data_IF_634715402857
#
_entry.id   IF_634715402857
#
_cell.length_a   1.000
_cell.length_b   1.000
_cell.length_c   1.000
_cell.angle_alpha   90.00
_cell.angle_beta   90.00
_cell.angle_gamma   90.00
#
_symmetry.space_group_name_H-M   'P 1'
#
loop_
_entity.id
_entity.type
_entity.pdbx_description
1 polymer ?
#
# COMPACT_ATOMS: atom_id res chain seq x y z
N UNK A 1 -51.02 -92.05 27.41
CA UNK A 1 -49.95 -91.92 27.89
C UNK A 1 -49.33 -90.87 27.72
N UNK A 2 -49.56 -89.52 27.39
CA UNK A 2 -48.56 -88.90 28.57
C UNK A 2 -47.13 -88.33 27.79
N UNK A 3 -47.24 -86.91 27.71
CA UNK A 3 -46.62 -86.29 28.52
C UNK A 3 -46.45 -84.78 27.60
N UNK A 4 -47.28 -84.03 28.42
CA UNK A 4 -47.24 -82.44 27.84
C UNK A 4 -45.93 -81.96 28.54
N UNK A 5 -45.27 -81.34 27.96
CA UNK A 5 -43.83 -80.48 28.20
C UNK A 5 -43.94 -79.07 27.76
N UNK A 6 -44.70 -78.52 28.84
CA UNK A 6 -44.52 -77.00 29.11
C UNK A 6 -43.17 -76.02 28.69
N UNK A 7 -43.85 -75.47 27.48
CA UNK A 7 -43.11 -74.48 26.96
C UNK A 7 -43.42 -73.27 27.55
N UNK A 8 -43.14 -72.55 28.29
CA UNK A 8 -42.86 -71.34 28.83
C UNK A 8 -41.88 -70.30 28.07
N UNK A 9 -41.93 -70.03 26.73
CA UNK A 9 -41.36 -68.54 26.75
C UNK A 9 -41.36 -67.94 27.27
N UNK A 10 -39.74 -67.33 27.60
CA UNK A 10 -39.85 -66.15 28.08
C UNK A 10 -39.18 -64.95 27.56
N UNK A 11 -40.79 -64.08 27.20
CA UNK A 11 -40.28 -63.10 26.63
C UNK A 11 -39.21 -62.13 27.22
N UNK A 12 -38.51 -61.93 26.98
CA UNK A 12 -37.57 -61.13 27.38
C UNK A 12 -37.26 -59.64 25.87
N UNK A 13 -38.35 -58.79 26.30
CA UNK A 13 -38.62 -57.57 25.06
C UNK A 13 -37.19 -56.68 25.60
N UNK A 14 -36.15 -56.94 25.35
CA UNK A 14 -34.71 -55.89 25.45
C UNK A 14 -35.44 -54.43 24.82
N UNK A 15 -35.90 -54.06 26.15
CA UNK A 15 -35.93 -52.49 25.69
C UNK A 15 -34.76 -51.93 25.18
N UNK A 16 -34.52 -52.04 23.99
CA UNK A 16 -33.31 -51.07 23.47
C UNK A 16 -33.76 -49.68 23.19
N UNK A 17 -33.82 -48.79 24.15
CA UNK A 17 -33.65 -47.29 24.00
C UNK A 17 -32.21 -46.96 23.55
N UNK A 18 -32.81 -46.54 22.19
CA UNK A 18 -31.47 -46.21 21.43
C UNK A 18 -30.83 -44.87 22.62
N UNK A 19 -29.92 -44.61 23.28
CA UNK A 19 -29.24 -43.97 24.18
C UNK A 19 -28.81 -42.52 23.32
N UNK A 20 -29.22 -42.27 21.83
CA UNK A 20 -28.77 -41.17 21.10
C UNK A 20 -30.02 -40.84 20.28
N UNK A 21 -30.90 -40.42 20.99
CA UNK A 21 -31.67 -39.30 20.26
C UNK A 21 -31.56 -37.80 20.22
N UNK A 22 -29.85 -37.52 19.37
CA UNK A 22 -29.47 -36.72 18.63
C UNK A 22 -30.56 -36.29 17.90
N UNK A 23 -31.62 -35.23 18.66
CA UNK A 23 -32.05 -34.18 17.45
C UNK A 23 -31.44 -33.06 16.74
N UNK A 24 -31.31 -33.70 15.40
CA UNK A 24 -30.32 -33.06 14.66
C UNK A 24 -30.96 -31.29 15.10
N UNK A 25 -30.17 -30.46 15.44
CA UNK A 25 -30.35 -28.97 15.67
C UNK A 25 -31.12 -28.74 14.69
N UNK A 26 -32.54 -28.63 14.49
CA UNK A 26 -33.53 -27.62 13.72
C UNK A 26 -32.66 -26.33 13.28
N UNK A 27 -32.15 -26.68 11.69
CA UNK A 27 -31.32 -25.64 11.18
C UNK A 27 -32.19 -24.31 10.33
N UNK A 28 -32.33 -23.38 10.59
CA UNK A 28 -32.94 -22.27 10.51
C UNK A 28 -32.41 -21.72 9.31
N UNK A 29 -32.71 -22.18 7.80
CA UNK A 29 -32.43 -22.05 6.72
C UNK A 29 -32.36 -20.31 6.02
N UNK A 30 -33.57 -20.04 6.95
CA UNK A 30 -33.41 -18.58 6.96
C UNK A 30 -32.53 -17.93 7.13
N UNK A 31 -32.44 -17.99 8.78
CA UNK A 31 -31.40 -17.40 9.38
C UNK A 31 -29.48 -17.42 8.90
N UNK A 32 -29.71 -18.71 8.67
CA UNK A 32 -28.01 -19.09 7.75
C UNK A 32 -28.36 -18.63 6.30
N UNK A 33 -29.18 -18.62 5.63
CA UNK A 33 -29.25 -17.52 4.28
C UNK A 33 -28.89 -15.73 4.72
N UNK A 34 -29.89 -15.50 5.67
CA UNK A 34 -29.55 -13.86 5.79
C UNK A 34 -27.90 -13.95 6.20
N UNK A 35 -27.08 -14.56 7.16
CA UNK A 35 -25.89 -14.42 7.48
C UNK A 35 -24.87 -14.94 6.12
N UNK A 36 -25.11 -15.59 5.41
CA UNK A 36 -24.45 -16.04 4.32
C UNK A 36 -25.03 -14.76 3.04
N UNK A 37 -25.34 -13.93 3.17
CA UNK A 37 -25.94 -13.06 1.90
C UNK A 37 -25.18 -12.01 2.78
N UNK A 38 -24.90 -11.37 3.65
CA UNK A 38 -24.50 -10.32 4.48
C UNK A 38 -22.54 -10.93 4.56
N UNK A 39 -22.31 -11.92 4.93
CA UNK A 39 -21.01 -12.84 4.50
C UNK A 39 -20.59 -12.57 2.92
N UNK A 40 -20.96 -12.58 2.31
CA UNK A 40 -21.09 -12.12 0.58
C UNK A 40 -20.91 -10.78 0.55
N UNK A 41 -21.81 -9.86 0.70
CA UNK A 41 -21.77 -8.83 0.34
C UNK A 41 -20.58 -8.08 1.23
N UNK A 42 -20.14 -8.31 2.53
CA UNK A 42 -18.89 -8.03 3.33
C UNK A 42 -17.78 -8.49 2.16
N UNK A 43 -17.18 -10.17 1.77
CA UNK A 43 -16.53 -10.16 0.93
C UNK A 43 -16.49 -9.81 -0.09
N UNK A 44 -17.48 -9.41 -0.87
CA UNK A 44 -17.46 -8.28 -2.13
C UNK A 44 -16.79 -7.12 -1.83
N UNK A 45 -17.36 -6.47 -0.75
CA UNK A 45 -16.72 -5.32 -0.45
C UNK A 45 -15.18 -5.01 0.09
N UNK A 46 -14.92 -6.37 0.73
CA UNK A 46 -13.15 -6.68 0.93
C UNK A 46 -12.56 -6.47 -0.41
N UNK A 47 -13.05 -7.50 -1.44
CA UNK A 47 -12.40 -7.91 -2.72
C UNK A 47 -11.83 -6.76 -3.67
N UNK A 48 -13.51 -5.79 -3.49
CA UNK A 48 -13.57 -4.51 -4.65
C UNK A 48 -12.17 -3.27 -3.67
N UNK A 49 -11.91 -3.38 -2.43
CA UNK A 49 -11.19 -2.86 -2.00
C UNK A 49 -10.00 -3.17 -2.34
N UNK A 50 -9.52 -4.64 -2.02
CA UNK A 50 -8.26 -5.05 -2.62
C UNK A 50 -7.68 -4.85 -3.77
N UNK A 51 -8.81 -4.90 -4.77
CA UNK A 51 -8.54 -4.54 -6.56
C UNK A 51 -8.39 -3.09 -6.37
N UNK A 52 -8.99 -2.37 -5.66
CA UNK A 52 -8.94 -1.08 -5.98
C UNK A 52 -7.27 -1.00 -5.55
N UNK A 53 -6.48 -1.13 -4.41
CA UNK A 53 -5.99 -0.90 -3.62
C UNK A 53 -4.76 -1.52 -4.83
N UNK A 54 -5.07 -2.47 -5.37
CA UNK A 54 -4.07 -3.56 -5.76
C UNK A 54 -3.43 -2.74 -7.56
N UNK A 55 -4.58 -1.94 -8.46
CA UNK A 55 -4.61 -0.87 -9.42
C UNK A 55 -3.97 0.28 -8.98
N UNK A 56 -3.52 0.47 -7.54
CA UNK A 56 -3.70 2.08 -7.53
C UNK A 56 -1.49 1.61 -6.97
N UNK A 57 -1.44 0.23 -6.06
CA UNK A 57 -0.25 0.15 -5.96
C UNK A 57 0.55 -0.24 -7.72
N UNK A 58 0.03 -0.69 -8.48
CA UNK A 58 0.69 -0.82 -9.76
C UNK A 58 0.65 0.73 -10.31
N UNK A 59 -0.22 1.45 -10.26
CA UNK A 59 -0.45 2.66 -10.75
C UNK A 59 1.32 3.38 -10.10
N UNK A 60 1.21 3.35 -8.96
CA UNK A 60 2.41 3.76 -8.12
C UNK A 60 4.15 3.49 -8.46
N UNK A 61 3.72 2.30 -9.03
CA UNK A 61 5.09 1.60 -9.52
C UNK A 61 5.47 2.22 -10.73
N UNK A 62 4.87 1.87 -12.13
CA UNK A 62 4.34 2.77 -13.26
C UNK A 62 5.10 4.14 -13.05
N UNK A 63 4.50 4.76 -12.17
CA UNK A 63 5.02 6.08 -11.42
C UNK A 63 6.31 6.40 -11.34
N UNK A 64 6.82 5.79 -10.15
CA UNK A 64 8.39 5.77 -9.75
C UNK A 64 9.42 5.20 -10.88
N UNK A 65 8.93 4.16 -11.91
CA UNK A 65 10.09 4.13 -12.93
C UNK A 65 10.04 5.78 -13.98
N UNK A 66 9.03 6.00 -14.62
CA UNK A 66 8.38 7.41 -15.16
C UNK A 66 9.77 7.98 -14.65
N UNK A 67 9.74 8.47 -12.89
CA UNK A 67 10.37 9.39 -12.14
C UNK A 67 11.83 9.20 -12.22
N UNK A 68 12.43 7.71 -12.44
CA UNK A 68 13.82 7.50 -12.23
C UNK A 68 14.30 7.85 -13.80
N UNK A 69 13.41 7.68 -14.97
CA UNK A 69 13.85 7.83 -16.10
C UNK A 69 14.27 9.69 -15.86
N UNK A 70 13.01 10.28 -15.63
CA UNK A 70 13.09 12.06 -15.33
C UNK A 70 14.45 12.15 -14.66
N UNK A 71 15.02 11.42 -13.26
CA UNK A 71 16.11 11.68 -12.62
C UNK A 71 17.38 11.79 -13.62
N UNK A 72 17.01 10.70 -14.39
CA UNK A 72 18.19 10.68 -15.66
C UNK A 72 18.43 11.82 -16.62
N UNK A 73 17.26 11.97 -17.16
CA UNK A 73 17.00 12.98 -18.18
C UNK A 73 17.33 14.88 -17.40
N UNK A 74 17.26 14.78 -15.82
CA UNK A 74 17.44 16.39 -15.51
C UNK A 74 19.45 15.92 -14.95
N UNK A 75 19.90 14.63 -14.80
CA UNK A 75 21.77 14.46 -15.00
C UNK A 75 21.85 14.64 -16.17
N UNK A 76 21.62 14.16 -17.27
CA UNK A 76 22.29 14.92 -18.78
C UNK A 76 22.28 16.33 -18.81
N UNK A 77 20.46 17.07 -18.78
CA UNK A 77 20.43 18.11 -18.79
C UNK A 77 21.78 18.85 -18.10
N UNK A 78 22.01 18.39 -17.27
CA UNK A 78 23.00 19.33 -16.08
C UNK A 78 24.46 19.23 -16.99
N UNK A 79 24.68 18.22 -17.55
CA UNK A 79 25.87 17.52 -18.26
C UNK A 79 26.12 17.76 -19.36
N UNK A 80 25.00 18.52 -19.70
CA UNK A 80 24.60 19.18 -21.61
C UNK A 80 26.06 19.53 -22.23
N UNK A 81 26.28 19.64 -23.08
CA UNK A 81 27.71 20.00 -23.68
C UNK A 81 27.77 21.88 -24.60
N UNK A 82 26.34 22.14 -24.74
CA UNK A 82 25.53 23.47 -25.02
C UNK A 82 24.15 23.54 -24.51
N UNK A 83 24.01 24.82 -24.77
CA UNK A 83 22.75 25.38 -24.66
C UNK A 83 21.79 25.18 -25.27
N UNK A 84 21.76 24.50 -26.95
CA UNK A 84 20.39 24.00 -27.63
C UNK A 84 20.22 22.14 -26.86
N UNK A 85 21.29 21.76 -26.62
CA UNK A 85 20.77 20.77 -26.28
C UNK A 85 20.40 21.04 -24.60
N UNK A 86 20.47 21.51 -23.48
CA UNK A 86 20.02 21.41 -21.96
C UNK A 86 18.50 21.84 -22.55
N UNK A 87 18.18 22.87 -23.83
CA UNK A 87 16.81 23.40 -24.18
C UNK A 87 15.86 22.34 -24.22
N UNK A 88 16.81 21.89 -25.63
CA UNK A 88 15.84 20.21 -25.97
C UNK A 88 15.61 19.39 -24.34
N UNK A 89 16.18 19.09 -23.75
CA UNK A 89 15.80 18.06 -22.47
C UNK A 89 14.88 18.46 -21.54
N UNK A 90 15.25 19.89 -21.58
CA UNK A 90 14.50 20.97 -20.96
C UNK A 90 12.78 20.62 -21.38
N UNK A 91 12.83 20.53 -22.51
CA UNK A 91 11.40 20.73 -23.33
C UNK A 91 10.88 19.14 -22.75
N UNK A 92 11.56 18.16 -22.73
CA UNK A 92 11.30 16.88 -22.81
C UNK A 92 10.78 16.54 -21.37
N UNK A 93 11.88 17.23 -20.33
CA UNK A 93 11.91 17.24 -18.87
C UNK A 93 9.90 17.42 -18.58
N UNK A 94 9.83 18.67 -18.96
CA UNK A 94 8.45 19.61 -19.39
C UNK A 94 7.70 18.93 -19.20
N UNK A 95 7.18 18.21 -20.61
CA UNK A 95 6.51 17.54 -21.17
C UNK A 95 6.12 16.43 -20.38
N UNK A 96 7.12 15.37 -19.63
CA UNK A 96 7.07 14.43 -18.50
C UNK A 96 6.57 14.92 -17.20
N UNK A 97 6.75 16.28 -16.82
CA UNK A 97 5.84 16.56 -15.60
C UNK A 97 4.61 17.04 -16.21
N UNK A 98 4.06 17.91 -16.95
CA UNK A 98 2.77 17.72 -17.73
C UNK A 98 2.03 16.85 -17.94
N UNK A 99 2.45 15.83 -18.08
CA UNK A 99 1.77 14.38 -18.41
C UNK A 99 1.68 13.48 -16.88
N UNK A 100 2.56 13.79 -16.03
CA UNK A 100 2.28 13.00 -14.89
C UNK A 100 1.26 14.21 -13.57
N UNK A 101 1.88 15.67 -14.28
CA UNK A 101 0.36 16.27 -13.01
C UNK A 101 -1.07 15.69 -13.47
N UNK A 102 -1.87 15.21 -14.97
CA UNK A 102 -2.93 14.46 -15.17
C UNK A 102 -3.36 13.51 -14.38
N UNK A 103 -2.07 12.98 -14.07
CA UNK A 103 -2.31 11.73 -13.22
C UNK A 103 -2.43 12.05 -11.89
N UNK A 104 -2.28 12.90 -11.11
CA UNK A 104 -2.45 13.82 -10.11
C UNK A 104 -0.49 13.29 -9.43
N UNK A 105 0.71 13.24 -10.38
CA UNK A 105 1.82 13.18 -9.96
C UNK A 105 2.64 14.49 -9.53
N UNK A 106 2.77 15.00 -8.81
CA UNK A 106 3.71 16.11 -8.94
C UNK A 106 4.53 16.53 -7.87
N UNK A 107 6.15 16.98 -8.02
CA UNK A 107 6.88 17.27 -7.41
C UNK A 107 6.70 17.81 -6.07
N UNK A 108 7.53 17.29 -5.08
CA UNK A 108 6.91 18.27 -3.66
C UNK A 108 7.21 19.76 -3.60
N UNK A 109 8.32 19.81 -3.80
CA UNK A 109 8.67 21.01 -3.98
C UNK A 109 8.55 21.92 -5.35
N UNK A 110 8.64 22.80 -5.81
CA UNK A 110 8.55 23.65 -7.02
C UNK A 110 10.37 23.83 -7.21
N UNK A 111 10.51 24.04 -8.43
CA UNK A 111 12.18 24.02 -8.58
C UNK A 111 12.75 24.91 -8.87
N UNK A 112 12.26 26.15 -8.17
CA UNK A 112 12.87 26.98 -7.98
C UNK A 112 12.25 27.55 -6.78
N UNK A 113 11.19 27.21 -6.05
CA UNK A 113 11.15 27.67 -4.62
C UNK A 113 10.93 26.71 -3.20
N UNK A 114 11.84 26.03 -3.00
CA UNK A 114 12.02 25.80 -1.58
C UNK A 114 12.05 26.95 -0.54
N UNK A 115 10.97 27.04 0.22
CA UNK A 115 10.84 27.75 1.06
C UNK A 115 11.10 27.17 2.47
N UNK A 116 11.29 26.14 2.41
CA UNK A 116 11.76 25.18 3.86
C UNK A 116 13.00 24.54 2.97
N UNK A 117 14.03 25.56 4.32
CA UNK A 117 15.39 25.23 4.21
C UNK A 117 15.86 24.26 5.35
N UNK A 118 14.64 23.81 6.24
CA UNK A 118 14.76 22.63 6.85
C UNK A 118 14.53 21.55 6.74
N UNK A 119 15.46 20.49 7.24
CA UNK A 119 14.77 18.48 6.99
C UNK A 119 13.64 18.79 7.62
N UNK A 120 13.02 17.73 6.86
CA UNK A 120 11.31 17.56 7.33
C UNK A 120 11.03 15.69 7.08
N UNK A 121 10.84 15.08 8.37
CA UNK A 121 11.10 13.85 8.63
C UNK A 121 9.40 13.41 7.77
N UNK A 122 8.61 14.03 6.75
CA UNK A 122 7.58 13.70 6.26
C UNK A 122 7.62 13.55 5.23
N UNK A 123 8.66 14.29 4.64
CA UNK A 123 9.04 14.53 2.80
C UNK A 123 9.93 14.32 2.91
N UNK A 124 11.17 14.12 3.58
CA UNK A 124 12.44 13.88 3.23
C UNK A 124 13.21 13.51 3.87
N UNK A 125 14.21 12.88 2.91
CA UNK A 125 15.36 11.15 3.42
C UNK A 125 16.50 12.26 3.39
N UNK A 126 16.89 11.88 4.39
CA UNK A 126 18.56 12.12 4.95
C UNK A 126 19.56 11.35 4.58
N UNK A 127 20.22 11.49 3.64
CA UNK A 127 21.10 10.37 2.80
C UNK A 127 22.34 10.54 3.88
N UNK A 128 23.11 11.73 3.85
CA UNK A 128 24.60 12.21 4.40
C UNK A 128 24.02 13.13 5.30
N UNK A 129 25.39 13.76 6.24
CA UNK A 129 25.37 14.99 6.59
C UNK A 129 26.52 15.80 6.32
N UNK A 130 26.71 16.99 6.25
CA UNK A 130 27.99 17.83 5.95
C UNK A 130 27.90 18.47 7.42
N UNK A 131 29.67 18.14 7.91
CA UNK A 131 29.68 19.16 9.53
C UNK A 131 29.31 20.54 8.97
N UNK A 132 29.16 21.09 10.54
CA UNK A 132 29.04 22.40 10.22
C UNK A 132 29.16 23.22 11.90
N UNK A 133 29.91 24.25 11.82
CA UNK A 133 30.45 25.03 13.03
C UNK A 133 29.25 26.41 13.55
N UNK A 134 28.48 26.05 12.36
CA UNK A 134 27.58 26.95 12.66
C UNK A 134 25.82 26.33 12.90
N UNK A 135 25.98 26.63 14.09
CA UNK A 135 24.47 26.47 15.35
C UNK A 135 23.69 25.96 14.13
N UNK A 136 23.09 27.86 13.95
CA UNK A 136 21.75 27.82 13.02
C UNK A 136 21.39 26.86 11.55
N UNK A 137 22.78 26.68 11.31
CA UNK A 137 22.16 25.76 9.88
C UNK A 137 22.03 24.14 10.49
N UNK A 138 22.10 23.75 11.45
CA UNK A 138 21.86 22.34 12.51
C UNK A 138 20.18 22.15 11.94
N UNK A 139 20.33 20.70 11.71
CA UNK A 139 19.26 19.80 10.17
C UNK A 139 18.96 21.22 9.26
N UNK A 140 19.51 21.74 8.36
CA UNK A 140 19.12 22.47 7.58
C UNK A 140 19.68 21.88 6.07
N UNK A 141 18.62 21.81 5.06
CA UNK A 141 18.92 21.23 3.76
C UNK A 141 20.59 22.09 3.11
N UNK A 142 21.47 20.85 2.70
CA UNK A 142 22.59 21.52 2.15
C UNK A 142 22.71 21.59 0.53
N UNK A 143 21.88 20.02 0.10
CA UNK A 143 21.25 20.26 -1.32
C UNK A 143 20.47 18.92 -1.40
N UNK A 144 20.33 19.00 -2.66
CA UNK A 144 19.24 17.91 -3.06
C UNK A 144 19.66 17.45 -4.28
N UNK A 145 19.84 15.42 -3.44
CA UNK A 145 20.46 14.54 -4.71
C UNK A 145 19.34 14.01 -5.22
N UNK A 146 17.85 13.76 -4.29
CA UNK A 146 16.63 13.18 -5.30
C UNK A 146 15.58 14.16 -5.21
N UNK A 147 14.65 14.44 -6.37
CA UNK A 147 13.67 14.99 -5.82
C UNK A 147 11.95 14.06 -5.12
N UNK A 148 11.65 15.01 -4.73
CA UNK A 148 10.53 14.14 -3.86
C UNK A 148 9.63 14.32 -4.80
N UNK A 149 8.28 13.35 -5.20
CA UNK A 149 7.07 13.38 -5.51
C UNK A 149 5.71 13.03 -5.07
N UNK A 150 4.84 13.89 -4.72
CA UNK A 150 4.08 13.41 -4.40
C UNK A 150 2.74 12.47 -4.96
N UNK A 151 1.72 12.22 -4.92
CA UNK A 151 0.36 11.33 -5.86
C UNK A 151 -0.64 11.44 -4.94
N UNK A 152 -1.13 12.30 -5.82
CA UNK A 152 -2.68 12.79 -4.87
C UNK A 152 -2.10 13.67 -3.05
N UNK A 153 -2.69 12.70 -2.25
CA UNK A 153 -2.54 13.54 -0.69
C UNK A 153 -1.27 12.07 -0.41
N UNK A 154 -0.59 11.58 -1.11
CA UNK A 154 0.14 10.63 -0.47
C UNK A 154 1.78 11.14 -1.25
N UNK A 155 2.88 10.66 -0.22
CA UNK A 155 4.08 10.38 -0.64
C UNK A 155 4.11 9.52 -1.65
N UNK A 156 4.82 9.81 -2.84
CA UNK A 156 5.14 8.71 -3.47
C UNK A 156 6.66 8.10 -3.36
N UNK A 157 7.60 9.18 -3.77
CA UNK A 157 9.42 9.48 -3.21
C UNK A 157 9.13 10.57 -2.41
N UNK A 158 10.20 9.70 -1.21
CA UNK A 158 10.56 10.84 -0.69
C UNK A 158 11.68 11.74 -1.37
N UNK A 159 12.10 12.71 -0.79
CA UNK A 159 13.24 13.99 -1.25
C UNK A 159 14.61 13.52 -0.63
N UNK A 160 15.46 12.76 -1.50
CA UNK A 160 17.18 12.67 -1.02
C UNK A 160 17.55 14.08 -0.85
N UNK A 161 17.75 14.19 0.36
CA UNK A 161 18.70 15.20 0.82
C UNK A 161 19.92 15.29 1.44
N UNK A 162 21.23 16.10 1.39
CA UNK A 162 21.64 15.86 2.66
C UNK A 162 21.39 17.26 3.17
N UNK A 163 22.24 17.27 4.78
CA UNK A 163 21.46 18.20 5.89
C UNK A 163 22.91 18.36 6.37
N UNK A 164 22.79 19.57 7.17
CA UNK A 164 23.96 19.90 7.73
C UNK A 164 23.95 19.91 9.28
N UNK A 165 24.78 19.28 9.65
CA UNK A 165 25.29 18.54 11.27
C UNK A 165 26.09 19.55 11.84
N UNK A 166 25.38 20.18 12.79
CA UNK A 166 26.25 20.92 14.13
C UNK A 166 27.45 19.95 14.82
N UNK A 167 28.31 20.04 14.69
CA UNK A 167 29.61 19.62 15.59
C UNK A 167 30.30 20.82 16.39
N UNK A 168 30.43 20.37 17.60
CA UNK A 168 31.17 21.12 18.39
C UNK A 168 32.93 20.89 18.07
#
# INVERSE_FOLDING_TARGET
MDEQLNNEEIKEESKFEPLFSLSEPEIDWHEKYLYLAADMENTRKRFNKQLNNAIEYGKEDIFLDIITEIDTLILNEQHADNEDERTRLNKIITSFYTMLKKYGVEPMYDLLERHDIYFNPRTDNAVTSIPTDDKMLDNSIADVIKRGYMYKDKVLRYEDVIIYKFEE
#
